data_IF_404253600931
#
_entry.id   IF_404253600931
#
_cell.length_a   1.000
_cell.length_b   1.000
_cell.length_c   1.000
_cell.angle_alpha   90.00
_cell.angle_beta   90.00
_cell.angle_gamma   90.00
#
_symmetry.space_group_name_H-M   'P 1'
#
loop_
_entity.id
_entity.type
_entity.pdbx_description
1 polymer ?
#
# COMPACT_ATOMS: atom_id res chain seq x y z
N UNK A 1 -20.30 -16.44 0.19
CA UNK A 1 -18.68 -16.43 0.20
C UNK A 1 -18.41 -17.68 -0.54
N UNK A 2 -17.14 -17.19 -0.86
CA UNK A 2 -16.46 -18.26 -1.92
C UNK A 2 -15.55 -19.80 -1.47
N UNK A 3 -16.07 -21.08 -1.23
CA UNK A 3 -15.43 -22.13 -0.03
C UNK A 3 -15.12 -23.19 -0.70
N UNK A 4 -15.39 -23.18 -2.02
CA UNK A 4 -15.19 -24.24 -2.67
C UNK A 4 -13.24 -24.31 -3.63
N UNK A 5 -12.24 -23.10 -2.96
CA UNK A 5 -11.06 -23.16 -2.67
C UNK A 5 -10.62 -23.24 -1.39
N UNK A 6 -9.26 -24.81 -1.62
CA UNK A 6 -8.85 -24.67 -0.13
C UNK A 6 -8.58 -23.02 0.23
N UNK A 7 -8.23 -23.18 1.73
CA UNK A 7 -7.90 -21.93 2.35
C UNK A 7 -6.42 -21.57 1.98
N UNK A 8 -5.54 -22.96 2.00
CA UNK A 8 -4.30 -22.65 1.46
C UNK A 8 -4.10 -21.82 0.30
N UNK A 9 -4.62 -22.20 -0.69
CA UNK A 9 -4.34 -22.09 -1.95
C UNK A 9 -5.11 -20.70 -2.51
N UNK A 10 -5.41 -19.35 -1.46
CA UNK A 10 -5.62 -18.30 -1.59
C UNK A 10 -4.88 -17.35 -2.22
N UNK A 11 -3.85 -17.56 -1.37
CA UNK A 11 -2.36 -16.36 -1.13
C UNK A 11 -2.10 -17.24 -2.79
N UNK A 12 -2.17 -17.98 -2.70
CA UNK A 12 -0.13 -18.94 -4.06
C UNK A 12 -1.51 -18.50 -5.34
N UNK A 13 -3.05 -18.78 -5.40
CA UNK A 13 -3.28 -18.46 -6.59
C UNK A 13 -3.89 -16.90 -6.68
N UNK A 14 -3.82 -16.08 -5.91
CA UNK A 14 -3.45 -14.15 -5.90
C UNK A 14 -2.34 -14.30 -7.00
N UNK A 15 -0.91 -14.74 -6.57
CA UNK A 15 0.32 -14.36 -7.02
C UNK A 15 0.36 -15.09 -8.13
N UNK A 16 -0.16 -16.26 -8.72
CA UNK A 16 0.05 -17.18 -9.72
C UNK A 16 -0.44 -16.25 -10.78
N UNK A 17 -1.61 -15.56 -10.35
CA UNK A 17 -2.33 -15.14 -11.12
C UNK A 17 -1.92 -13.75 -11.92
N UNK A 18 -1.56 -13.10 -10.88
CA UNK A 18 -0.52 -11.98 -11.40
C UNK A 18 0.87 -12.36 -11.93
N UNK A 19 1.40 -13.14 -11.98
CA UNK A 19 2.58 -14.25 -12.05
C UNK A 19 1.97 -13.75 -13.52
N UNK A 20 1.28 -14.28 -14.29
CA UNK A 20 0.70 -14.64 -15.66
C UNK A 20 0.04 -13.54 -16.54
N UNK A 21 -0.15 -12.17 -15.44
CA UNK A 21 -0.83 -11.27 -16.39
C UNK A 21 0.62 -10.29 -16.22
N UNK A 22 1.77 -10.28 -15.81
CA UNK A 22 2.69 -9.98 -15.76
C UNK A 22 3.38 -10.24 -16.44
N UNK A 23 3.50 -11.88 -17.06
CA UNK A 23 4.45 -12.29 -18.15
C UNK A 23 3.62 -11.91 -19.71
N UNK A 24 2.11 -12.02 -19.81
CA UNK A 24 1.63 -11.44 -20.43
C UNK A 24 1.90 -10.18 -20.78
N UNK A 25 1.73 -9.01 -19.94
CA UNK A 25 2.06 -7.95 -20.47
C UNK A 25 4.08 -7.87 -21.01
N UNK A 26 4.71 -8.34 -19.91
CA UNK A 26 6.35 -8.39 -20.47
C UNK A 26 5.88 -8.84 -22.55
N UNK A 27 5.58 -9.96 -22.79
CA UNK A 27 5.24 -10.69 -23.89
C UNK A 27 4.69 -9.05 -24.89
N UNK A 28 3.49 -8.32 -24.27
CA UNK A 28 3.38 -7.70 -25.06
C UNK A 28 4.11 -6.16 -25.41
N UNK A 29 5.32 -6.66 -24.21
CA UNK A 29 6.18 -5.37 -24.04
C UNK A 29 7.17 -5.34 -25.31
N UNK A 30 7.91 -6.83 -25.42
CA UNK A 30 8.84 -7.45 -26.18
C UNK A 30 8.24 -7.60 -27.78
N UNK A 31 7.07 -7.90 -28.01
CA UNK A 31 6.59 -7.43 -29.46
C UNK A 31 6.32 -6.07 -29.87
N UNK A 32 6.82 -5.01 -28.68
CA UNK A 32 6.23 -3.86 -29.15
C UNK A 32 4.90 -3.30 -29.15
N UNK A 33 3.88 -4.10 -28.64
CA UNK A 33 2.43 -3.55 -28.83
C UNK A 33 1.77 -3.12 -27.88
N UNK A 34 2.47 -3.35 -26.50
CA UNK A 34 1.52 -2.83 -25.35
C UNK A 34 1.16 -1.48 -25.35
N UNK A 35 1.82 -0.38 -26.01
CA UNK A 35 1.11 0.56 -25.86
C UNK A 35 0.90 0.69 -26.94
N UNK A 36 0.31 0.17 -28.30
CA UNK A 36 -0.77 0.42 -29.04
C UNK A 36 -2.31 0.59 -28.90
N UNK A 37 -2.93 1.88 -29.23
CA UNK A 37 -4.03 2.17 -28.92
C UNK A 37 -5.30 0.70 -28.90
N UNK A 38 -5.05 -0.40 -29.76
CA UNK A 38 -6.34 -1.31 -29.78
C UNK A 38 -5.90 -2.06 -28.26
N UNK A 39 -4.86 -2.43 -27.91
CA UNK A 39 -4.21 -3.15 -27.04
C UNK A 39 -4.61 -2.60 -25.78
N UNK A 40 -4.63 -1.40 -25.61
CA UNK A 40 -4.38 -0.39 -24.69
C UNK A 40 -6.12 -0.17 -24.12
N UNK A 41 -7.19 -0.89 -25.52
CA UNK A 41 -8.32 -0.31 -24.75
C UNK A 41 -8.95 -2.23 -24.68
N UNK A 42 -7.79 -2.88 -25.62
CA UNK A 42 -8.68 -4.35 -24.54
C UNK A 42 -7.97 -4.38 -23.44
N UNK A 43 -6.70 -3.99 -22.94
CA UNK A 43 -5.56 -4.19 -21.71
C UNK A 43 -6.58 -3.54 -20.52
N UNK A 44 -7.59 -2.33 -20.88
CA UNK A 44 -8.10 -1.55 -20.05
C UNK A 44 -9.70 -2.29 -19.69
N UNK A 45 -10.59 -2.72 -20.92
CA UNK A 45 -11.62 -3.57 -20.29
C UNK A 45 -10.88 -4.99 -19.67
N UNK A 46 -9.55 -5.61 -19.67
CA UNK A 46 -9.70 -6.61 -18.78
C UNK A 46 -8.62 -6.30 -17.34
N UNK A 47 -8.14 -5.00 -17.37
CA UNK A 47 -8.19 -4.56 -16.21
C UNK A 47 -9.43 -4.30 -15.26
N UNK A 48 -10.76 -3.74 -15.65
CA UNK A 48 -12.04 -3.59 -14.86
C UNK A 48 -12.24 -5.27 -14.62
N UNK A 49 -12.59 -6.00 -15.63
CA UNK A 49 -12.93 -7.40 -14.95
C UNK A 49 -11.96 -7.83 -13.90
N UNK A 50 -10.72 -8.15 -14.45
CA UNK A 50 -9.53 -8.80 -12.97
C UNK A 50 -10.08 -7.42 -11.99
N UNK A 51 -10.11 -6.46 -11.89
CA UNK A 51 -10.52 -5.34 -10.72
C UNK A 51 -11.90 -6.10 -9.89
N UNK A 52 -12.72 -5.95 -10.74
CA UNK A 52 -13.99 -6.87 -9.90
C UNK A 52 -13.90 -7.87 -9.53
N UNK A 53 -13.15 -8.91 -10.51
CA UNK A 53 -12.95 -10.56 -9.85
C UNK A 53 -12.32 -10.55 -8.77
N UNK A 54 -11.16 -9.31 -8.54
CA UNK A 54 -10.30 -8.93 -7.33
C UNK A 54 -11.13 -9.06 -6.02
N UNK A 55 -12.18 -7.80 -6.40
CA UNK A 55 -13.11 -7.55 -5.13
C UNK A 55 -13.73 -8.76 -4.83
N UNK A 56 -14.56 -9.51 -5.55
CA UNK A 56 -15.03 -10.41 -5.09
C UNK A 56 -14.31 -11.40 -4.70
N UNK A 57 -13.04 -12.21 -4.93
CA UNK A 57 -12.31 -12.93 -4.60
C UNK A 57 -11.72 -12.32 -3.25
N UNK A 58 -11.79 -10.94 -2.90
CA UNK A 58 -10.49 -10.86 -1.83
C UNK A 58 -11.87 -10.86 -0.97
N UNK A 59 -12.67 -9.93 -1.27
CA UNK A 59 -13.75 -9.95 -0.16
C UNK A 59 -14.92 -10.67 0.31
N UNK A 60 -15.38 -11.77 -0.74
CA UNK A 60 -15.78 -13.52 -0.72
C UNK A 60 -14.94 -14.32 0.49
N UNK A 61 -13.65 -14.24 0.40
CA UNK A 61 -12.91 -15.12 0.71
C UNK A 61 -13.72 -16.06 2.21
N UNK A 62 -13.28 -17.41 2.61
CA UNK A 62 -13.37 -17.72 4.07
C UNK A 62 -12.76 -17.86 4.93
N UNK A 63 -13.50 -16.75 6.55
CA UNK A 63 -12.55 -16.71 7.68
C UNK A 63 -11.75 -17.50 7.85
N UNK A 64 -10.06 -16.98 7.82
CA UNK A 64 -8.90 -17.83 8.58
C UNK A 64 -7.98 -16.95 8.37
N UNK A 65 -7.37 -17.81 10.02
CA UNK A 65 -6.00 -17.43 10.43
C UNK A 65 -4.95 -17.05 9.52
N UNK A 66 -4.71 -17.74 8.86
CA UNK A 66 -3.60 -17.66 7.76
C UNK A 66 -4.31 -15.91 6.93
N UNK A 67 -5.41 -15.22 7.00
CA UNK A 67 -5.41 -14.12 7.07
C UNK A 67 -5.19 -12.54 7.67
N UNK A 68 -4.13 -13.31 8.88
CA UNK A 68 -3.61 -12.44 9.95
C UNK A 68 -5.19 -12.02 10.42
N UNK A 69 -5.04 -10.39 10.86
CA UNK A 69 -6.18 -10.04 11.21
C UNK A 69 -7.82 -10.29 10.84
N UNK A 70 -8.19 -10.54 9.85
CA UNK A 70 -9.18 -11.65 9.20
C UNK A 70 -10.15 -11.59 10.56
N UNK A 71 -9.63 -12.84 11.22
CA UNK A 71 -9.99 -13.42 12.51
C UNK A 71 -10.13 -12.73 13.68
N UNK A 72 -9.50 -11.12 14.02
CA UNK A 72 -9.99 -10.82 14.94
C UNK A 72 -10.56 -9.72 14.41
N UNK A 73 -10.81 -9.03 13.24
CA UNK A 73 -11.92 -8.62 12.90
C UNK A 73 -13.80 -9.73 12.46
N UNK A 74 -13.49 -10.61 12.32
CA UNK A 74 -14.88 -11.44 12.52
C UNK A 74 -14.95 -11.38 13.89
N UNK A 75 -13.95 -11.82 14.96
CA UNK A 75 -14.30 -11.93 16.36
C UNK A 75 -14.81 -10.98 16.55
N UNK A 76 -14.30 -9.72 16.71
CA UNK A 76 -15.64 -8.21 16.67
C UNK A 76 -16.86 -8.22 15.84
N UNK A 77 -16.72 -8.70 14.98
CA UNK A 77 -17.98 -8.92 14.06
C UNK A 77 -19.15 -9.48 15.38
N UNK A 78 -18.94 -10.75 14.96
CA UNK A 78 -19.66 -11.65 15.93
C UNK A 78 -20.18 -11.14 17.38
N UNK A 79 -19.24 -10.20 18.09
CA UNK A 79 -19.23 -10.19 19.32
C UNK A 79 -20.33 -8.84 19.22
N UNK A 80 -20.35 -8.29 18.18
CA UNK A 80 -21.33 -6.95 17.83
C UNK A 80 -23.12 -7.50 17.61
N UNK A 81 -22.83 -8.36 16.52
CA UNK A 81 -23.89 -8.67 16.22
C UNK A 81 -25.00 -9.37 16.95
N UNK A 82 -24.34 -10.54 18.17
CA UNK A 82 -24.63 -11.45 19.02
C UNK A 82 -24.94 -10.59 20.07
N UNK A 83 -24.65 -9.09 20.17
CA UNK A 83 -25.12 -8.36 21.18
C UNK A 83 -26.48 -7.24 21.49
N UNK A 84 -27.08 -7.33 22.56
CA UNK A 84 -28.67 -6.65 22.53
C UNK A 84 -28.38 -5.53 22.06
N UNK A 85 -27.59 -5.20 22.43
CA UNK A 85 -27.03 -3.26 22.32
C UNK A 85 -27.67 -2.63 20.98
N UNK A 86 -27.78 -1.27 20.97
CA UNK A 86 -28.45 -1.11 19.47
C UNK A 86 -26.89 -0.10 18.88
N UNK A 87 -26.76 -0.12 17.44
CA UNK A 87 -25.50 0.49 16.80
C UNK A 87 -25.68 2.33 18.07
N UNK A 88 -24.49 2.22 18.41
CA UNK A 88 -24.78 3.36 18.21
C UNK A 88 -22.77 4.64 17.80
N UNK A 89 -22.87 6.26 16.88
CA UNK A 89 -21.76 6.40 16.61
C UNK A 89 -20.70 6.66 17.72
N UNK A 90 -19.73 6.36 17.52
CA UNK A 90 -18.64 6.85 18.19
C UNK A 90 -17.95 7.70 17.16
N UNK A 91 -16.76 8.31 18.13
CA UNK A 91 -15.53 9.30 17.30
C UNK A 91 -14.15 8.85 18.15
N UNK A 92 -14.19 7.48 18.44
CA UNK A 92 -12.70 6.95 18.45
C UNK A 92 -11.53 6.65 17.41
N UNK A 93 -10.34 6.52 17.62
CA UNK A 93 -9.26 5.86 16.78
C UNK A 93 -9.92 5.39 15.32
N UNK A 94 -9.81 5.64 14.78
CA UNK A 94 -10.33 5.10 13.24
C UNK A 94 -11.86 4.79 12.88
N UNK A 95 -12.56 6.21 13.55
CA UNK A 95 -13.94 5.97 13.41
C UNK A 95 -15.13 5.87 12.26
N UNK A 96 -14.59 5.89 11.11
CA UNK A 96 -15.16 5.91 10.06
C UNK A 96 -15.04 3.94 10.26
N UNK A 97 -13.74 3.03 10.18
CA UNK A 97 -13.61 2.16 9.95
C UNK A 97 -14.93 1.94 10.88
N UNK A 98 -14.78 1.67 12.18
CA UNK A 98 -14.92 1.17 13.37
C UNK A 98 -17.00 0.84 13.17
N UNK A 99 -17.36 2.43 13.28
CA UNK A 99 -18.70 2.48 13.22
C UNK A 99 -19.16 1.86 11.69
N UNK A 100 -18.76 1.98 10.69
CA UNK A 100 -18.82 0.55 9.33
C UNK A 100 -18.91 -0.56 9.74
N UNK A 101 -18.26 -1.21 10.29
CA UNK A 101 -18.00 -2.08 11.07
C UNK A 101 -19.21 -2.73 12.12
N UNK A 102 -19.24 -1.89 13.04
CA UNK A 102 -20.34 -2.11 14.10
C UNK A 102 -22.17 -2.01 13.21
N UNK A 103 -22.15 -1.00 12.01
CA UNK A 103 -23.50 -1.01 11.82
C UNK A 103 -23.34 -2.12 10.61
N UNK A 104 -22.55 -2.61 9.79
CA UNK A 104 -22.73 -4.16 9.25
C UNK A 104 -22.76 -5.22 10.45
N UNK A 105 -22.48 -5.11 11.36
CA UNK A 105 -22.37 -6.45 12.42
C UNK A 105 -23.79 -6.22 12.85
N UNK A 106 -24.25 -5.12 12.92
CA UNK A 106 -26.28 -4.95 13.66
C UNK A 106 -26.79 -4.99 12.17
N UNK A 107 -26.93 -4.95 11.26
CA UNK A 107 -27.21 -4.89 10.32
C UNK A 107 -27.21 -5.57 8.57
N UNK A 108 -26.11 -6.50 8.92
CA UNK A 108 -25.89 -7.38 7.88
C UNK A 108 -24.67 -8.13 7.91
N UNK A 109 -24.07 -8.94 7.46
CA UNK A 109 -23.14 -9.93 7.52
C UNK A 109 -21.68 -9.47 7.22
N UNK A 110 -20.76 -10.49 7.79
CA UNK A 110 -19.39 -10.10 7.66
C UNK A 110 -18.57 -10.13 5.90
N UNK A 111 -19.46 -10.61 5.49
CA UNK A 111 -18.63 -11.09 4.00
C UNK A 111 -19.35 -9.40 2.94
N UNK A 112 -20.62 -9.75 3.65
CA UNK A 112 -21.11 -7.59 2.89
C UNK A 112 -19.97 -7.10 3.52
N UNK A 113 -19.57 -6.61 4.76
CA UNK A 113 -18.99 -6.04 5.17
C UNK A 113 -17.03 -5.96 4.35
N UNK A 114 -16.95 -7.32 4.22
CA UNK A 114 -15.09 -7.58 3.87
C UNK A 114 -15.75 -7.16 2.28
N UNK A 115 -16.56 -7.49 1.73
CA UNK A 115 -16.79 -7.02 0.27
C UNK A 115 -16.72 -5.48 -0.16
N UNK A 116 -17.34 -4.97 1.16
CA UNK A 116 -17.19 -3.09 0.95
C UNK A 116 -15.09 -3.18 1.18
N UNK A 117 -14.79 -3.79 2.29
CA UNK A 117 -13.49 -3.35 2.35
C UNK A 117 -12.57 -3.48 1.31
N UNK A 118 -12.73 -4.74 0.91
CA UNK A 118 -12.15 -4.90 -0.60
C UNK A 118 -12.52 -3.76 -1.57
N UNK A 119 -13.60 -3.01 -2.09
CA UNK A 119 -14.49 -2.58 -2.88
C UNK A 119 -13.51 -1.13 -2.51
N UNK A 120 -13.79 -0.51 -1.74
CA UNK A 120 -13.40 0.67 -0.84
C UNK A 120 -11.39 0.49 -1.15
N UNK A 121 -10.94 -0.60 -0.81
CA UNK A 121 -9.30 -1.01 -0.93
C UNK A 121 -8.99 -0.93 -2.76
N UNK A 122 -9.45 -1.56 -3.25
CA UNK A 122 -8.79 -1.80 -4.86
C UNK A 122 -9.48 -1.18 -5.47
N UNK A 123 -10.82 -0.62 -5.34
CA UNK A 123 -11.52 0.16 -6.46
C UNK A 123 -11.20 1.89 -6.64
N UNK A 124 -10.41 2.02 -4.94
CA UNK A 124 -9.93 3.53 -4.88
C UNK A 124 -8.61 3.43 -5.67
N UNK A 125 -7.82 2.14 -5.56
CA UNK A 125 -6.58 2.20 -6.16
C UNK A 125 -7.03 2.15 -8.15
N UNK A 126 -7.94 1.70 -8.54
CA UNK A 126 -8.52 1.36 -9.85
C UNK A 126 -8.50 2.64 -10.42
N UNK A 127 -9.77 3.44 -9.64
CA UNK A 127 -9.75 5.07 -9.68
C UNK A 127 -9.01 6.04 -9.81
N UNK A 128 -7.31 5.62 -8.81
CA UNK A 128 -6.66 6.57 -9.22
C UNK A 128 -5.74 6.49 -9.72
N UNK A 129 -5.50 5.28 -10.51
CA UNK A 129 -4.89 4.53 -11.76
C UNK A 129 -5.15 5.32 -13.17
N UNK A 130 -6.89 5.19 -12.94
CA UNK A 130 -8.00 5.97 -14.26
C UNK A 130 -7.82 7.19 -14.37
N UNK A 131 -7.10 7.78 -13.03
CA UNK A 131 -7.44 9.23 -13.23
C UNK A 131 -5.85 10.06 -13.16
N UNK A 132 -5.02 8.90 -13.32
CA UNK A 132 -3.56 9.49 -13.29
C UNK A 132 -3.26 8.80 -14.85
N UNK A 133 -3.32 7.70 -15.51
CA UNK A 133 -2.62 7.44 -16.78
C UNK A 133 -3.97 7.21 -17.60
N UNK A 134 -4.85 7.98 -17.47
CA UNK A 134 -6.42 7.57 -18.63
C UNK A 134 -6.60 5.90 -18.73
N UNK A 135 -6.59 5.56 -20.31
CA UNK A 135 -6.54 4.69 -21.27
C UNK A 135 -5.24 3.44 -20.67
N UNK A 136 -4.29 4.00 -19.96
CA UNK A 136 -3.19 3.42 -20.33
C UNK A 136 -3.03 2.38 -18.84
N UNK A 137 -4.08 3.05 -17.71
CA UNK A 137 -4.16 2.54 -16.19
C UNK A 137 -3.63 0.92 -15.75
N UNK A 138 -3.83 0.31 -17.03
CA UNK A 138 -3.66 -1.54 -16.77
C UNK A 138 -2.19 -1.56 -16.40
N UNK A 139 -1.39 -1.02 -17.21
CA UNK A 139 0.13 -1.50 -16.42
C UNK A 139 0.53 -1.11 -15.21
N UNK A 140 0.24 0.32 -14.99
CA UNK A 140 0.64 0.81 -13.11
C UNK A 140 -0.55 -0.44 -12.48
N UNK A 141 -1.75 -0.33 -12.83
CA UNK A 141 -3.16 -1.35 -11.90
C UNK A 141 -1.86 -2.46 -11.46
N UNK A 142 -1.71 -3.05 -12.91
CA UNK A 142 -0.97 -4.37 -12.61
C UNK A 142 0.23 -4.45 -11.51
N UNK A 143 1.05 -3.18 -11.35
CA UNK A 143 2.45 -3.06 -11.20
C UNK A 143 1.99 -3.13 -9.43
N UNK A 144 0.87 -2.14 -9.02
CA UNK A 144 0.21 -1.90 -7.70
C UNK A 144 -0.20 -3.50 -7.68
N UNK A 145 -0.86 -4.08 -8.16
CA UNK A 145 -1.33 -5.59 -7.47
C UNK A 145 -0.23 -6.55 -7.06
N UNK A 146 1.02 -6.47 -7.98
CA UNK A 146 2.61 -6.70 -7.68
C UNK A 146 3.13 -6.46 -6.41
N UNK A 147 2.85 -5.79 -5.86
CA UNK A 147 3.33 -4.74 -4.75
C UNK A 147 3.49 -5.97 -3.70
N UNK A 148 4.25 -5.99 -2.63
CA UNK A 148 4.37 -7.41 -2.03
C UNK A 148 3.86 -7.47 -0.88
N UNK A 149 2.91 -6.14 -0.25
CA UNK A 149 2.03 -6.36 0.75
C UNK A 149 0.91 -6.24 0.25
N UNK A 150 0.08 -6.19 -1.32
CA UNK A 150 -1.04 -5.88 -1.60
C UNK A 150 -1.94 -6.75 -1.19
N UNK A 151 -1.49 -8.26 -1.70
CA UNK A 151 -2.94 -9.12 -0.70
C UNK A 151 -2.88 -8.75 0.35
N UNK A 152 -1.66 -9.16 1.40
CA UNK A 152 -1.53 -8.74 3.27
C UNK A 152 -2.89 -7.07 3.57
N UNK A 153 -2.81 -6.46 2.64
CA UNK A 153 -3.62 -5.46 2.87
C UNK A 153 -4.90 -5.57 2.51
N UNK A 154 -5.40 -6.54 1.49
CA UNK A 154 -6.84 -6.76 1.52
C UNK A 154 -7.34 -7.85 2.56
N UNK A 155 -6.52 -8.46 2.96
CA UNK A 155 -6.92 -9.37 3.69
C UNK A 155 -6.18 -9.30 5.62
N UNK A 156 -5.21 -8.71 5.97
CA UNK A 156 -4.87 -8.22 7.10
C UNK A 156 -4.69 -7.23 7.71
N UNK A 157 -3.82 -6.66 7.14
CA UNK A 157 -4.00 -4.73 7.05
C UNK A 157 -5.22 -4.32 6.34
N UNK A 158 -6.79 -4.47 6.70
CA UNK A 158 -7.78 -3.95 6.13
C UNK A 158 -7.95 -2.78 6.03
N UNK A 159 -7.72 -2.03 7.29
CA UNK A 159 -7.82 -0.79 7.71
C UNK A 159 -6.84 -0.16 6.63
N UNK A 160 -5.48 -0.32 6.67
CA UNK A 160 -4.56 0.43 6.04
C UNK A 160 -4.67 0.60 4.82
N UNK A 161 -5.14 -0.88 4.17
CA UNK A 161 -5.26 -1.00 2.68
C UNK A 161 -6.57 -0.24 2.43
N UNK A 162 -7.41 0.09 2.80
CA UNK A 162 -8.62 1.20 2.75
C UNK A 162 -8.34 2.89 3.32
N UNK A 163 -7.45 2.85 4.28
CA UNK A 163 -7.15 4.32 4.22
C UNK A 163 -6.02 4.48 3.26
N UNK A 164 -4.84 4.36 2.92
CA UNK A 164 -3.95 4.71 2.07
C UNK A 164 -4.22 4.06 0.57
N UNK A 165 -5.40 3.45 0.15
CA UNK A 165 -6.07 3.67 -1.38
C UNK A 165 -6.52 4.59 -1.27
N UNK A 166 -7.46 5.61 -0.52
CA UNK A 166 -8.54 5.97 -0.73
C UNK A 166 -7.63 7.46 -0.54
N UNK A 167 -6.45 7.80 0.40
CA UNK A 167 -5.62 8.98 0.43
C UNK A 167 -4.50 9.06 -1.57
N UNK A 168 -3.96 7.56 -1.93
CA UNK A 168 -3.79 7.75 -2.84
C UNK A 168 -4.76 8.10 -3.79
N UNK A 169 -6.11 7.66 -3.97
CA UNK A 169 -7.40 8.21 -4.67
C UNK A 169 -6.66 10.05 -4.46
N UNK A 170 -7.15 10.33 -2.95
CA UNK A 170 -7.19 12.16 -2.69
C UNK A 170 -6.07 12.64 -3.69
N UNK A 171 -4.54 12.31 -3.58
CA UNK A 171 -3.69 12.56 -4.42
C UNK A 171 -3.82 13.16 -5.50
N UNK A 172 -4.58 12.44 -6.37
CA UNK A 172 -4.76 12.99 -7.52
C UNK A 172 -5.96 13.99 -8.10
N UNK A 173 -6.91 14.46 -7.09
CA UNK A 173 -7.49 15.10 -6.60
C UNK A 173 -6.80 17.12 -6.05
N UNK A 174 -5.72 17.20 -6.73
CA UNK A 174 -4.81 18.07 -5.91
C UNK A 174 -4.97 19.56 -6.59
N UNK A 175 -5.69 19.27 -7.94
CA UNK A 175 -6.31 20.44 -8.36
C UNK A 175 -7.80 20.49 -8.32
N UNK A 176 -7.99 20.05 -7.49
CA UNK A 176 -9.65 20.19 -6.68
C UNK A 176 -9.79 20.05 -5.24
N UNK A 177 -8.84 21.21 -4.77
CA UNK A 177 -8.90 20.57 -2.97
C UNK A 177 -9.58 20.10 -2.40
N UNK A 178 -11.11 20.80 -2.29
CA UNK A 178 -11.82 20.10 -1.30
C UNK A 178 -12.23 18.56 -1.63
N UNK A 179 -11.88 17.96 -2.74
CA UNK A 179 -12.24 16.95 -3.01
C UNK A 179 -10.94 15.95 -1.92
N UNK A 180 -9.53 16.45 -2.15
CA UNK A 180 -8.56 15.97 -1.72
C UNK A 180 -8.82 15.85 -0.38
N UNK A 181 -8.85 17.06 0.34
CA UNK A 181 -9.12 17.66 1.64
C UNK A 181 -10.20 16.55 2.36
N UNK A 182 -11.61 16.46 1.88
CA UNK A 182 -12.20 15.30 2.29
C UNK A 182 -11.75 14.03 1.91
N UNK A 183 -11.48 13.56 0.62
CA UNK A 183 -10.66 11.92 1.08
C UNK A 183 -9.47 11.75 1.95
N UNK A 184 -9.33 12.62 1.73
CA UNK A 184 -7.81 12.55 3.34
C UNK A 184 -8.22 12.54 4.47
N UNK A 185 -9.22 13.30 4.74
CA UNK A 185 -10.43 13.15 6.56
C UNK A 185 -11.20 11.88 6.24
N UNK A 186 -11.45 10.95 5.02
CA UNK A 186 -11.75 9.84 4.71
C UNK A 186 -11.03 8.90 5.40
N UNK A 187 -9.84 8.82 4.95
CA UNK A 187 -8.54 7.76 4.36
C UNK A 187 -7.67 8.35 6.63
N UNK A 188 -8.01 8.92 7.06
CA UNK A 188 -7.46 9.22 8.32
C UNK A 188 -8.80 8.53 9.10
N UNK A 189 -9.96 8.73 8.85
CA UNK A 189 -11.24 8.02 9.36
C UNK A 189 -11.05 6.61 9.33
N UNK A 190 -11.04 6.17 7.94
CA UNK A 190 -10.71 4.38 7.94
C UNK A 190 -9.12 4.10 9.00
N UNK A 191 -7.91 5.07 8.72
CA UNK A 191 -6.76 4.48 9.75
C UNK A 191 -6.18 5.92 10.14
N UNK A 192 -5.90 5.78 10.96
CA UNK A 192 -5.00 7.60 11.59
C UNK A 192 -3.93 7.64 10.82
N UNK A 193 -3.24 6.02 10.46
CA UNK A 193 -1.78 6.15 9.92
C UNK A 193 -1.51 7.19 8.53
N UNK A 194 -2.64 7.47 8.19
CA UNK A 194 -2.74 8.19 7.14
C UNK A 194 -2.44 9.34 7.39
N UNK A 195 -2.62 9.81 8.63
CA UNK A 195 -2.53 11.70 9.33
C UNK A 195 -0.93 11.72 8.57
N UNK A 196 0.45 10.70 8.44
CA UNK A 196 1.77 11.11 8.18
C UNK A 196 1.75 10.90 6.76
N UNK A 197 1.30 9.89 6.10
CA UNK A 197 0.95 10.83 4.70
C UNK A 197 0.32 11.97 4.43
N UNK A 198 -0.53 12.61 4.94
CA UNK A 198 -1.36 13.44 4.33
C UNK A 198 -0.22 14.69 5.11
N UNK A 199 0.26 14.70 6.32
CA UNK A 199 1.32 15.92 6.71
C UNK A 199 2.30 15.32 5.96
N UNK A 200 2.98 14.33 5.69
CA UNK A 200 4.03 14.09 4.48
C UNK A 200 4.15 15.07 2.83
N UNK A 201 2.60 14.71 2.40
CA UNK A 201 2.15 15.46 0.96
C UNK A 201 2.15 16.99 1.60
N UNK A 202 1.53 17.43 2.28
CA UNK A 202 1.92 19.00 2.56
C UNK A 202 3.06 19.21 3.07
N UNK A 203 3.80 19.07 3.19
CA UNK A 203 5.69 19.54 3.52
C UNK A 203 6.16 19.18 2.21
N UNK A 204 5.75 18.00 1.29
CA UNK A 204 6.16 17.86 -0.48
C UNK A 204 5.74 19.07 -1.36
N UNK A 205 4.49 19.25 -1.17
CA UNK A 205 3.73 20.77 -1.39
C UNK A 205 4.35 22.23 -1.48
N UNK A 206 5.16 22.33 -0.50
CA UNK A 206 5.72 23.81 -0.03
C UNK A 206 7.26 23.26 -0.30
N UNK A 207 7.75 22.05 0.65
CA UNK A 207 9.25 22.05 -0.19
C UNK A 207 9.66 21.71 -1.27
N UNK A 208 9.86 21.92 -2.26
CA UNK A 208 10.05 21.10 -3.35
C UNK A 208 10.87 20.16 -4.25
N UNK A 209 12.44 21.21 -3.73
CA UNK A 209 13.26 20.06 -3.84
C UNK A 209 13.45 18.70 -3.30
N UNK A 210 13.49 17.61 -4.37
CA UNK A 210 13.75 16.31 -4.12
C UNK A 210 15.27 16.04 -3.60
N UNK A 211 15.96 16.64 -3.49
CA UNK A 211 17.50 16.40 -3.21
C UNK A 211 17.70 16.63 -1.66
N UNK A 212 17.22 17.55 -1.59
CA UNK A 212 16.78 17.90 0.34
C UNK A 212 16.06 16.15 1.12
N UNK A 213 15.13 15.85 0.44
CA UNK A 213 14.77 14.73 1.10
C UNK A 213 15.29 13.45 0.75
N UNK A 214 15.89 13.71 -0.52
CA UNK A 214 16.43 11.86 -0.88
C UNK A 214 18.34 12.11 0.36
N UNK A 215 18.67 13.46 0.58
CA UNK A 215 19.94 13.46 1.50
C UNK A 215 18.68 13.46 2.88
N UNK A 216 17.73 13.57 2.87
CA UNK A 216 17.04 13.13 4.58
C UNK A 216 17.30 12.04 4.94
N UNK A 217 16.42 11.10 3.86
CA UNK A 217 16.65 9.82 4.06
C UNK A 217 17.72 8.94 3.78
N UNK A 218 19.20 9.14 2.98
CA UNK A 218 19.93 8.64 3.67
C UNK A 218 20.60 8.93 5.01
N UNK A 219 20.66 10.23 5.53
CA UNK A 219 20.86 10.47 6.79
C UNK A 219 20.57 9.59 7.53
N UNK A 220 18.55 9.18 7.31
CA UNK A 220 17.80 8.53 8.01
C UNK A 220 18.29 7.18 8.50
N UNK A 221 18.50 6.36 7.21
CA UNK A 221 19.52 4.96 7.22
C UNK A 221 20.73 5.16 7.93
N UNK A 222 21.44 6.02 7.80
CA UNK A 222 22.77 6.27 8.86
C UNK A 222 22.65 6.46 9.69
N UNK A 223 21.55 7.34 10.48
CA UNK A 223 21.33 7.36 11.59
C UNK A 223 20.45 6.46 12.30
N UNK A 224 19.64 5.56 11.85
CA UNK A 224 18.47 4.58 12.26
C UNK A 224 20.06 3.24 12.12
N UNK A 225 20.80 3.17 11.20
CA UNK A 225 22.18 2.04 11.68
C UNK A 225 22.78 2.34 12.60
N UNK A 226 23.74 3.82 12.93
CA UNK A 226 24.16 3.93 14.03
C UNK A 226 23.84 3.73 15.51
N UNK A 227 22.63 4.74 15.73
CA UNK A 227 21.97 4.65 17.03
C UNK A 227 21.02 3.51 17.29
N UNK A 228 20.59 2.46 16.45
CA UNK A 228 20.46 1.21 16.74
C UNK A 228 18.85 1.49 17.37
N UNK A 229 19.01 0.81 18.51
CA UNK A 229 17.07 1.13 19.15
C UNK A 229 16.81 2.21 19.70
N UNK A 230 18.33 2.92 19.95
CA UNK A 230 17.88 4.10 20.66
C UNK A 230 16.82 5.45 20.16
N UNK A 231 16.71 5.34 18.97
CA UNK A 231 15.88 6.09 18.31
C UNK A 231 14.47 5.52 18.10
N UNK A 232 14.12 4.82 18.95
CA UNK A 232 12.97 4.10 18.71
C UNK A 232 12.29 3.83 19.86
N UNK A 233 13.29 4.08 20.81
CA UNK A 233 13.15 3.80 22.73
C UNK A 233 12.24 5.04 23.16
N UNK A 234 13.58 6.17 22.07
CA UNK A 234 12.79 8.16 22.60
C UNK A 234 11.59 8.23 21.95
N UNK A 235 11.27 7.51 20.36
CA UNK A 235 10.08 7.99 19.81
C UNK A 235 8.84 7.54 20.81
N UNK A 236 8.72 6.47 21.36
CA UNK A 236 7.96 5.81 21.69
C UNK A 236 7.48 6.31 23.75
N UNK A 237 8.74 7.16 23.83
CA UNK A 237 8.48 7.98 25.37
C UNK A 237 8.06 9.56 25.23
N UNK A 238 8.47 9.99 23.39
CA UNK A 238 7.99 11.39 23.73
C UNK A 238 6.69 11.60 23.60
N UNK A 239 5.13 10.53 22.91
CA UNK A 239 4.03 10.77 22.79
C UNK A 239 3.66 11.49 22.02
N UNK A 240 4.76 11.65 20.67
CA UNK A 240 4.33 12.54 19.40
C UNK A 240 3.31 12.69 18.54
N UNK A 241 2.17 11.21 18.81
CA UNK A 241 1.21 10.85 18.08
C UNK A 241 0.04 10.69 18.87
N UNK A 242 0.04 11.04 20.16
CA UNK A 242 -0.85 11.01 20.74
C UNK A 242 -1.34 10.52 22.37
N UNK A 243 -2.03 10.41 23.07
CA UNK A 243 -2.58 9.37 23.95
C UNK A 243 -2.60 7.85 23.68
N UNK A 244 -2.42 7.15 22.43
CA UNK A 244 -2.57 6.36 21.64
C UNK A 244 -1.47 5.46 21.88
N UNK A 245 -1.27 4.47 23.46
CA UNK A 245 -0.29 3.35 23.43
C UNK A 245 -0.20 2.31 22.34
N UNK A 246 -1.24 2.33 21.16
CA UNK A 246 -0.99 1.29 20.52
C UNK A 246 0.33 1.66 19.49
N UNK A 247 0.63 3.19 19.22
CA UNK A 247 1.87 3.11 18.63
C UNK A 247 3.31 2.95 19.73
N UNK A 248 3.26 3.10 20.51
CA UNK A 248 4.11 2.76 21.41
C UNK A 248 4.24 0.89 21.55
N UNK A 249 3.31 0.32 21.64
CA UNK A 249 3.02 -1.23 21.91
C UNK A 249 3.66 -1.50 20.29
N UNK A 250 3.32 -0.73 19.28
CA UNK A 250 4.31 -1.60 17.71
C UNK A 250 5.70 -1.14 17.73
N UNK A 251 5.98 -0.15 18.26
CA UNK A 251 7.45 -0.41 18.37
C UNK A 251 7.99 -1.14 19.37
N UNK A 252 7.63 -1.30 20.59
CA UNK A 252 8.11 -2.24 21.77
C UNK A 252 8.04 -3.62 21.91
N UNK A 253 6.67 -4.27 21.27
CA UNK A 253 5.87 -5.45 20.94
C UNK A 253 5.68 -5.59 22.63
N UNK A 254 5.39 -5.06 23.16
CA UNK A 254 4.84 -5.64 24.79
C UNK A 254 3.78 -6.30 24.51
N UNK A 255 2.76 -6.39 23.68
CA UNK A 255 2.09 -7.36 23.41
C UNK A 255 2.41 -9.04 22.55
N UNK A 256 3.25 -8.86 22.15
CA UNK A 256 4.01 -10.45 21.90
C UNK A 256 4.45 -10.89 22.74
N UNK A 257 4.77 -12.36 22.77
CA UNK A 257 5.17 -13.47 23.36
C UNK A 257 6.34 -14.55 23.16
N UNK A 258 7.38 -14.24 23.75
CA UNK A 258 8.75 -15.02 23.82
C UNK A 258 9.33 -14.90 22.50
N UNK A 259 10.86 -15.40 22.00
CA UNK A 259 12.20 -15.07 21.29
C UNK A 259 11.50 -14.71 19.90
N UNK A 260 10.57 -14.19 19.07
CA UNK A 260 9.90 -13.58 17.85
C UNK A 260 10.24 -12.61 18.27
N UNK A 261 10.13 -11.35 19.94
CA UNK A 261 10.29 -10.27 19.90
C UNK A 261 11.79 -10.30 19.47
N UNK A 262 12.57 -11.07 20.18
CA UNK A 262 14.57 -10.61 19.54
C UNK A 262 14.68 -10.78 17.99
N UNK A 263 14.28 -11.35 17.50
CA UNK A 263 14.64 -12.04 15.85
C UNK A 263 13.78 -10.54 15.38
N UNK A 264 12.67 -10.12 15.64
CA UNK A 264 12.08 -9.47 15.05
C UNK A 264 12.89 -7.96 15.02
N UNK A 265 13.58 -7.27 16.06
CA UNK A 265 14.11 -6.00 16.68
C UNK A 265 15.74 -5.88 15.97
N UNK A 266 15.70 -6.77 14.84
CA UNK A 266 16.53 -6.66 14.14
C UNK A 266 17.05 -5.21 12.72
N UNK A 267 17.60 -4.55 12.40
CA UNK A 267 17.96 -4.26 11.57
C UNK A 267 17.29 -4.79 9.90
N UNK A 268 16.13 -4.46 9.12
CA UNK A 268 15.40 -5.35 8.24
C UNK A 268 16.08 -4.90 7.03
N UNK A 269 17.18 -5.41 6.80
CA UNK A 269 17.92 -4.87 5.23
C UNK A 269 16.96 -5.82 4.11
N UNK A 270 16.63 -6.66 4.55
CA UNK A 270 15.54 -7.25 3.43
C UNK A 270 14.51 -6.58 2.76
N UNK A 271 13.81 -5.36 4.21
CA UNK A 271 12.75 -4.41 3.59
C UNK A 271 13.43 -2.99 3.63
N UNK A 272 14.50 -2.91 3.85
CA UNK A 272 15.26 -1.43 3.24
C UNK A 272 15.67 -2.01 1.64
N UNK A 273 16.26 -3.03 1.14
CA UNK A 273 16.26 -3.22 -0.18
C UNK A 273 14.99 -2.97 -1.26
N UNK A 274 14.09 -3.60 -0.77
CA UNK A 274 12.89 -3.50 -1.18
C UNK A 274 12.33 -1.79 -1.24
N UNK A 275 12.42 -1.19 0.02
CA UNK A 275 12.04 0.18 -0.32
C UNK A 275 13.06 1.04 -0.96
N UNK A 276 13.78 0.63 -0.78
CA UNK A 276 14.87 1.60 -1.94
C UNK A 276 15.01 1.37 -3.44
N UNK A 277 14.27 0.29 -3.52
CA UNK A 277 13.69 0.02 -5.13
C UNK A 277 12.78 1.41 -6.02
N UNK A 278 11.97 2.65 -4.74
CA UNK A 278 11.49 3.25 -5.40
C UNK A 278 11.89 4.55 -5.17
N UNK A 279 13.42 4.67 -3.74
CA UNK A 279 14.12 5.37 -3.87
C UNK A 279 15.01 5.91 -5.24
N UNK A 280 15.41 4.67 -5.46
CA UNK A 280 16.38 4.21 -6.68
C UNK A 280 15.64 5.02 -8.15
N UNK A 281 14.69 4.26 -8.38
CA UNK A 281 13.63 5.04 -9.62
C UNK A 281 13.50 5.98 -9.44
N UNK A 282 12.79 6.66 -8.40
CA UNK A 282 12.77 7.95 -8.57
C UNK A 282 14.18 9.20 -8.46
N UNK A 283 15.27 8.61 -7.44
CA UNK A 283 16.45 9.33 -7.99
C UNK A 283 16.58 8.99 -9.79
N UNK A 284 16.97 8.10 -10.19
CA UNK A 284 17.00 8.08 -11.67
C UNK A 284 16.52 8.80 -12.44
N UNK A 285 15.23 8.92 -12.25
CA UNK A 285 14.40 9.44 -13.20
C UNK A 285 14.41 11.11 -12.95
N UNK A 286 14.41 11.65 -12.12
CA UNK A 286 14.41 12.72 -11.72
C UNK A 286 15.82 13.72 -12.04
N UNK A 287 16.96 12.98 -11.45
CA UNK A 287 18.45 13.40 -11.56
C UNK A 287 18.95 13.26 -12.47
N UNK A 288 19.10 11.57 -13.04
CA UNK A 288 19.90 11.03 -14.14
C UNK A 288 19.50 11.51 -15.66
N UNK A 289 17.68 11.36 -15.69
CA UNK A 289 16.88 11.67 -16.83
C UNK A 289 16.31 12.64 -16.59
N UNK A 290 16.62 14.13 -15.90
CA UNK A 290 16.01 14.90 -15.45
C UNK A 290 14.47 14.82 -16.19
N UNK A 291 13.47 14.47 -15.48
CA UNK A 291 12.31 14.30 -15.51
C UNK A 291 11.82 15.28 -14.95
N UNK A 292 10.97 16.40 -15.71
CA UNK A 292 10.73 17.81 -14.38
C UNK A 292 9.56 17.45 -14.84
N UNK A 293 8.74 17.00 -13.64
CA UNK A 293 6.61 17.07 -13.77
C UNK A 293 7.01 17.29 -12.07
N UNK A 294 6.24 18.39 -11.85
CA UNK A 294 5.85 18.43 -10.79
C UNK A 294 5.35 17.56 -9.63
N UNK A 295 4.10 17.27 -10.35
CA UNK A 295 2.84 16.00 -9.63
C UNK A 295 4.20 14.89 -8.94
N UNK A 296 5.01 14.45 -10.02
CA UNK A 296 5.77 13.08 -10.05
C UNK A 296 6.84 13.68 -8.75
N UNK A 297 7.68 15.31 -9.36
CA UNK A 297 8.36 15.72 -7.66
C UNK A 297 7.39 15.17 -6.30
N UNK A 298 6.38 15.83 -6.14
CA UNK A 298 5.66 16.02 -5.06
C UNK A 298 5.60 14.88 -4.52
N UNK A 299 4.84 13.84 -5.40
CA UNK A 299 4.62 12.13 -4.77
C UNK A 299 5.62 11.49 -4.37
N UNK A 300 7.14 11.65 -5.03
CA UNK A 300 8.14 11.02 -4.81
C UNK A 300 8.51 11.55 -3.47
N UNK A 301 8.52 12.64 -3.19
CA UNK A 301 9.04 13.73 -2.28
C UNK A 301 7.92 13.10 -0.76
N UNK A 302 6.76 13.16 -1.32
CA UNK A 302 5.57 12.36 -0.23
C UNK A 302 5.81 10.60 -0.03
N UNK A 303 7.00 9.98 -0.76
CA UNK A 303 6.99 8.71 -0.84
C UNK A 303 8.72 9.09 0.39
N UNK A 304 9.51 9.61 -0.30
CA UNK A 304 11.07 9.42 1.04
C UNK A 304 10.98 10.06 2.05
N UNK A 305 9.99 10.77 2.55
CA UNK A 305 9.42 11.29 4.05
C UNK A 305 8.68 10.12 4.40
N UNK A 306 7.99 9.87 4.01
CA UNK A 306 7.06 8.46 4.74
C UNK A 306 7.93 7.60 4.96
N UNK A 307 8.90 7.40 4.02
CA UNK A 307 9.54 6.18 4.14
C UNK A 307 11.18 6.59 5.11
N UNK A 308 11.13 7.39 4.97
CA UNK A 308 12.35 8.08 5.75
C UNK A 308 12.22 8.06 7.22
N UNK A 309 10.98 8.15 7.64
CA UNK A 309 10.15 7.95 9.09
C UNK A 309 10.06 6.36 9.26
N UNK A 310 9.69 5.65 8.19
CA UNK A 310 10.01 4.03 8.87
C UNK A 310 10.88 3.63 8.83
N UNK A 311 12.39 4.23 8.05
CA UNK A 311 13.64 3.81 8.12
C UNK A 311 14.22 4.25 9.78
N UNK A 312 14.13 5.22 10.28
CA UNK A 312 14.24 5.44 11.87
C UNK A 312 13.35 4.50 12.73
N UNK A 313 12.30 3.73 12.03
CA UNK A 313 12.07 2.76 13.65
C UNK A 313 12.01 1.22 12.72
N UNK A 314 12.91 1.37 11.87
CA UNK A 314 13.27 0.27 10.90
C UNK A 314 13.12 -1.45 11.63
N UNK A 315 13.81 -1.11 12.90
CA UNK A 315 13.61 -2.69 14.23
C UNK A 315 12.50 -2.44 14.76
N UNK A 316 11.49 -1.64 14.55
CA UNK A 316 9.97 -1.77 15.23
C UNK A 316 9.39 -3.41 15.71
N UNK A 317 8.56 -3.85 16.37
CA UNK A 317 8.30 -5.28 16.78
C UNK A 317 7.44 -5.36 14.84
N UNK A 318 6.58 -4.44 15.15
CA UNK A 318 5.48 -4.06 13.83
C UNK A 318 6.23 -3.26 13.08
N UNK A 319 7.46 -3.53 12.24
CA UNK A 319 8.11 -2.27 11.39
C UNK A 319 7.53 -2.45 10.47
N UNK A 320 6.95 -3.95 9.80
CA UNK A 320 5.94 -4.04 8.12
C UNK A 320 4.95 -2.75 8.36
N UNK A 321 4.10 -2.74 9.75
CA UNK A 321 2.80 -1.81 9.58
C UNK A 321 2.99 0.17 9.59
N UNK A 322 4.80 0.21 10.06
CA UNK A 322 5.48 1.53 9.51
C UNK A 322 5.38 1.59 8.43
N UNK A 323 6.33 0.24 7.70
CA UNK A 323 6.87 0.54 5.94
C UNK A 323 5.60 0.56 5.24
N UNK A 324 4.69 0.07 5.26
CA UNK A 324 3.32 -0.31 4.65
C UNK A 324 2.75 1.51 4.21
N UNK A 325 2.98 2.16 4.77
CA UNK A 325 2.81 3.77 4.58
C UNK A 325 3.44 4.18 3.24
N UNK A 326 4.61 4.07 3.47
CA UNK A 326 5.80 4.41 2.19
C UNK A 326 5.39 3.89 1.09
N UNK A 327 5.10 2.23 1.17
CA UNK A 327 5.15 0.92 0.07
C UNK A 327 3.68 0.91 -0.70
N UNK A 328 2.43 1.77 -0.15
CA UNK A 328 1.49 2.24 -0.89
C UNK A 328 1.68 3.61 -1.81
N UNK A 329 2.45 4.21 -1.88
CA UNK A 329 3.00 5.25 -2.60
C UNK A 329 3.90 4.75 -4.04
N UNK A 330 4.86 3.82 -3.15
CA UNK A 330 5.90 3.02 -4.42
C UNK A 330 5.59 2.87 -5.39
N UNK A 331 4.61 1.62 -5.59
CA UNK A 331 4.36 1.13 -6.78
C UNK A 331 3.97 2.66 -8.10
N UNK A 332 3.43 3.51 -7.46
CA UNK A 332 3.17 5.09 -8.64
C UNK A 332 4.58 5.67 -8.83
N UNK A 333 5.35 5.77 -8.14
CA UNK A 333 7.16 6.00 -8.62
C UNK A 333 7.58 5.49 -9.20
N UNK A 334 7.21 3.89 -9.29
CA UNK A 334 8.33 2.79 -10.19
C UNK A 334 7.83 2.86 -11.10
N UNK A 335 6.25 2.95 -11.61
CA UNK A 335 6.02 2.96 -13.00
C UNK A 335 5.48 4.17 -13.63
N UNK A 336 5.13 5.51 -12.82
CA UNK A 336 5.05 7.05 -13.18
C UNK A 336 5.96 7.15 -14.43
N UNK A 337 7.00 7.45 -14.62
CA UNK A 337 8.00 8.11 -15.68
C UNK A 337 8.07 7.19 -16.64
N UNK A 338 7.78 5.96 -16.77
CA UNK A 338 8.08 5.14 -17.77
C UNK A 338 6.29 5.13 -18.74
N UNK A 339 5.17 5.56 -17.85
CA UNK A 339 3.75 5.57 -18.77
C UNK A 339 4.35 7.01 -18.86
N UNK A 340 4.83 8.00 -18.73
CA UNK A 340 4.58 9.69 -18.76
C UNK A 340 5.36 9.94 -20.09
N UNK A 341 6.29 9.16 -20.44
CA UNK A 341 7.84 9.82 -21.58
C UNK A 341 8.26 8.42 -21.70
N UNK A 342 8.66 8.61 -22.89
CA UNK A 342 9.60 7.73 -24.13
C UNK A 342 10.58 8.28 -23.30
N UNK A 343 11.76 6.98 -22.98
CA UNK A 343 13.06 7.52 -22.40
C UNK A 343 14.20 6.57 -23.06
N UNK A 344 13.95 5.84 -23.63
CA UNK A 344 14.59 4.86 -25.15
C UNK A 344 14.01 4.62 -26.45
N UNK A 345 14.79 4.55 -27.48
CA UNK A 345 14.24 3.57 -28.48
C UNK A 345 13.54 2.38 -28.16
N UNK A 346 14.12 1.23 -27.08
CA UNK A 346 13.11 0.27 -27.06
C UNK A 346 12.37 0.06 -25.70
N UNK A 347 11.79 1.34 -25.60
CA UNK A 347 11.30 1.92 -23.94
C UNK A 347 10.39 0.38 -23.60
N UNK A 348 9.30 -0.10 -24.52
CA UNK A 348 8.74 -0.93 -24.27
C UNK A 348 9.03 -1.93 -23.39
N UNK A 349 10.20 -2.41 -24.27
CA UNK A 349 11.02 -3.56 -24.23
C UNK A 349 12.08 -3.30 -22.32
N UNK A 350 12.50 -2.50 -21.81
CA UNK A 350 12.21 -1.63 -20.64
C UNK A 350 11.12 -1.66 -19.61
N UNK A 351 10.36 -1.64 -20.43
CA UNK A 351 9.29 -1.31 -19.55
C UNK A 351 8.65 -2.68 -18.89
N UNK A 352 8.82 -3.67 -19.92
CA UNK A 352 8.37 -4.93 -19.89
C UNK A 352 9.41 -5.62 -19.09
N UNK A 353 10.65 -5.53 -18.95
CA UNK A 353 12.06 -6.23 -17.99
C UNK A 353 11.65 -5.14 -16.57
N UNK A 354 11.40 -4.26 -16.76
CA UNK A 354 11.12 -3.45 -15.26
C UNK A 354 9.99 -4.05 -14.45
N UNK A 355 8.69 -4.60 -15.30
CA UNK A 355 7.53 -5.02 -14.83
C UNK A 355 7.98 -6.71 -13.79
N UNK A 356 8.77 -7.17 -14.26
CA UNK A 356 9.55 -8.32 -14.12
C UNK A 356 10.36 -7.96 -12.74
N UNK A 357 11.37 -6.95 -12.73
CA UNK A 357 12.01 -6.77 -11.38
C UNK A 357 10.86 -6.40 -10.46
N UNK A 358 9.99 -5.50 -10.65
CA UNK A 358 9.44 -4.93 -9.63
C UNK A 358 8.51 -6.22 -9.23
N UNK A 359 8.19 -7.49 -9.68
CA UNK A 359 7.18 -8.38 -9.27
C UNK A 359 8.17 -9.09 -8.33
N UNK A 360 9.89 -9.60 -8.92
CA UNK A 360 10.65 -10.93 -8.45
C UNK A 360 10.90 -10.27 -6.85
N UNK A 361 10.61 -9.67 -6.36
CA UNK A 361 10.73 -9.41 -4.47
C UNK A 361 9.20 -10.24 -4.45
N UNK A 362 7.77 -9.53 -4.82
CA UNK A 362 6.86 -10.21 -3.89
C UNK A 362 6.84 -11.62 -3.84
N UNK A 363 7.45 -12.06 -5.88
CA UNK A 363 6.78 -13.46 -5.70
C UNK A 363 8.05 -14.34 -5.09
N UNK A 364 9.13 -14.38 -4.96
CA UNK A 364 9.96 -14.88 -4.09
C UNK A 364 9.61 -15.06 -2.90
N UNK A 365 9.34 -13.49 -1.79
CA UNK A 365 8.77 -13.41 -0.72
C UNK A 365 7.43 -14.11 -0.21
N UNK A 366 6.52 -13.61 -1.43
CA UNK A 366 5.33 -14.66 -0.72
C UNK A 366 4.96 -15.97 -1.28
N UNK A 367 5.73 -16.74 -2.23
CA UNK A 367 5.97 -17.90 -2.98
C UNK A 367 6.72 -18.68 -2.54
N UNK A 368 7.95 -17.84 -3.09
CA UNK A 368 8.98 -19.47 -3.18
C UNK A 368 9.98 -19.43 -1.73
N UNK A 369 9.90 -18.67 -0.95
CA UNK A 369 10.61 -18.34 0.29
C UNK A 369 9.47 -18.73 1.82
N UNK A 370 7.96 -18.56 1.36
CA UNK A 370 6.91 -18.21 1.59
C UNK A 370 6.33 -19.89 2.22
#
# INVERSE_FOLDING_TARGET
>A
MIDFIPISDYTPFFHYSILILVLITFWQCNTGIALHKNIVSINAVWGILFTILLIFYMGLRPIASIFGDTVNYAQGFYTIQHSSEPFIWTWQTDWLFYNLHAWFAKYSDIHTFFLLCAFIYVGSLWLAMQRIFKSYYYIPLLVIFSMFTFWNYGVNGIRNGMGASVFILAMTYINRLPIAILLSIIAIGFHKSCTLMAGAAVIAWFIKNSYFYLLAWIGCVGASYAAGMRIQNYLANIGLLGDDNRFADYLTGDNMVGEIIQMSMVFRWDFLIYSAMGVFVGYYFIFRRNFRDEYYHWLYNTFLITNAFWVLVIRAAYSNRFAQISWFIMPIILIYPFMKRRFWKNHEKILGAALLVFYAFSFYFNIVKG
#
